data_IF_671041367689
#
_entry.id   IF_671041367689
#
_cell.length_a   1.000
_cell.length_b   1.000
_cell.length_c   1.000
_cell.angle_alpha   90.00
_cell.angle_beta   90.00
_cell.angle_gamma   90.00
#
_symmetry.space_group_name_H-M   'P 1'
#
loop_
_entity.id
_entity.type
_entity.pdbx_description
1 polymer ?
#
# COMPACT_ATOMS: atom_id res chain seq x y z
N UNK A 1 -9.31 -19.89 5.28
CA UNK A 1 -9.16 -18.38 5.19
C UNK A 1 -8.80 -18.15 3.87
N UNK A 2 -9.46 -16.81 3.43
CA UNK A 2 -9.18 -16.81 1.99
C UNK A 2 -8.47 -15.77 2.04
N UNK A 3 -7.55 -15.53 1.12
CA UNK A 3 -6.44 -14.68 1.00
C UNK A 3 -6.48 -13.34 -0.13
N UNK A 4 -6.07 -12.52 0.93
CA UNK A 4 -6.58 -11.09 -0.07
C UNK A 4 -5.40 -10.51 -0.84
N UNK A 5 -5.43 -9.52 -1.79
CA UNK A 5 -4.33 -8.91 -2.77
C UNK A 5 -3.80 -7.31 -1.52
N UNK A 6 -2.57 -7.32 -1.13
CA UNK A 6 -2.16 -6.41 -0.34
C UNK A 6 -1.59 -5.15 -0.63
N UNK A 7 -2.00 -3.81 -0.51
CA UNK A 7 -0.55 -2.87 -0.40
C UNK A 7 -0.73 -1.88 0.55
N UNK A 8 0.26 -1.73 0.65
CA UNK A 8 0.59 -0.65 1.74
C UNK A 8 1.42 0.11 1.12
N UNK A 9 0.96 1.64 1.61
CA UNK A 9 1.02 2.96 1.43
C UNK A 9 2.37 3.47 3.18
N UNK A 10 3.50 4.41 2.57
CA UNK A 10 4.12 5.36 3.67
C UNK A 10 4.00 6.38 2.62
N UNK A 11 3.63 8.23 3.67
CA UNK A 11 4.09 8.91 3.07
C UNK A 11 4.60 9.99 4.29
N UNK A 12 5.38 10.91 3.98
CA UNK A 12 5.43 11.95 4.66
C UNK A 12 4.49 13.36 4.85
N UNK A 13 4.76 14.04 5.46
CA UNK A 13 3.48 15.48 5.49
C UNK A 13 3.82 16.12 4.10
N UNK A 14 5.86 16.45 3.68
CA UNK A 14 5.67 16.80 2.64
C UNK A 14 5.01 16.57 1.21
N UNK A 15 4.89 15.12 1.08
CA UNK A 15 4.79 14.67 0.67
C UNK A 15 2.47 14.62 0.21
N UNK A 16 2.32 15.47 0.40
CA UNK A 16 0.99 15.89 0.60
C UNK A 16 0.37 16.69 -0.36
N UNK A 17 -0.03 16.81 -1.28
CA UNK A 17 -0.45 17.32 -2.69
C UNK A 17 -1.71 18.08 -2.61
N UNK A 18 -2.51 19.22 -3.17
CA UNK A 18 -3.62 19.69 -3.41
C UNK A 18 -4.44 18.35 -3.23
N UNK A 19 -5.91 19.05 -2.69
CA UNK A 19 -6.84 18.59 -3.26
C UNK A 19 -6.90 16.79 -2.71
N UNK A 20 -6.14 16.61 -1.32
CA UNK A 20 -6.06 15.41 -0.78
C UNK A 20 -5.71 14.20 -1.23
N UNK A 21 -4.64 14.96 -2.46
CA UNK A 21 -4.13 13.78 -2.95
C UNK A 21 -2.30 13.86 -2.34
N UNK A 22 -1.48 12.84 -2.35
CA UNK A 22 -0.10 12.44 -2.04
C UNK A 22 0.86 11.55 -2.89
N UNK A 23 2.07 11.66 -2.95
CA UNK A 23 2.96 10.99 -3.31
C UNK A 23 3.42 9.63 -1.78
N UNK A 24 3.46 8.48 -2.35
CA UNK A 24 3.50 7.42 -1.96
C UNK A 24 4.95 6.58 -1.89
N UNK A 25 5.42 5.64 -1.21
CA UNK A 25 6.27 4.71 -1.38
C UNK A 25 5.26 3.36 -0.81
N UNK A 26 5.64 2.45 -2.21
CA UNK A 26 3.70 1.94 -1.67
C UNK A 26 4.55 0.40 -2.12
N UNK A 27 4.09 -0.59 -1.34
CA UNK A 27 4.08 -1.96 -1.82
C UNK A 27 3.37 -3.20 -2.24
N UNK A 28 3.14 -3.22 -3.21
CA UNK A 28 2.69 -4.23 -3.79
C UNK A 28 3.27 -5.50 -3.11
N UNK A 29 1.80 -6.43 -2.20
CA UNK A 29 2.55 -7.55 -1.87
C UNK A 29 1.79 -8.59 -1.95
N UNK A 30 0.81 -8.46 -3.34
CA UNK A 30 0.35 -9.79 -4.20
C UNK A 30 -0.86 -10.13 -2.74
N UNK A 31 -1.52 -11.35 -3.06
CA UNK A 31 -2.07 -12.45 -2.16
C UNK A 31 -1.55 -12.95 -1.31
N UNK A 32 -1.97 -12.53 0.20
CA UNK A 32 -1.31 -12.12 1.42
C UNK A 32 -2.63 -12.75 2.26
N UNK A 33 -2.11 -14.07 3.30
CA UNK A 33 -3.44 -14.51 4.69
C UNK A 33 -3.48 -13.20 5.31
N UNK A 34 -4.62 -13.40 6.01
CA UNK A 34 -5.25 -12.59 6.72
C UNK A 34 -4.09 -12.19 8.04
N UNK A 35 -3.50 -13.45 8.40
CA UNK A 35 -1.96 -13.09 9.47
C UNK A 35 -1.16 -12.37 9.07
N UNK A 36 -0.77 -13.03 7.65
CA UNK A 36 0.78 -12.40 7.09
C UNK A 36 0.38 -10.45 6.70
N UNK A 37 -0.85 -9.98 6.80
CA UNK A 37 -1.51 -8.93 6.45
C UNK A 37 -1.51 -8.35 8.08
N UNK A 38 -2.24 -9.04 9.06
CA UNK A 38 -1.99 -8.44 10.54
C UNK A 38 -0.47 -7.98 10.77
N UNK A 39 0.30 -8.56 10.33
CA UNK A 39 1.62 -8.63 10.76
C UNK A 39 2.47 -7.46 10.22
N UNK A 40 2.33 -7.32 8.89
CA UNK A 40 2.98 -5.89 8.27
C UNK A 40 2.12 -4.72 8.69
N UNK A 41 0.76 -5.11 9.31
CA UNK A 41 0.49 -3.58 9.65
C UNK A 41 0.83 -3.37 10.82
N UNK A 42 0.95 -4.84 11.85
CA UNK A 42 1.55 -3.89 13.17
C UNK A 42 3.41 -3.72 13.12
N UNK A 43 4.07 -4.48 12.07
CA UNK A 43 5.10 -3.79 11.70
C UNK A 43 5.45 -2.64 11.25
N UNK A 44 4.38 -2.03 10.26
CA UNK A 44 4.30 -0.70 9.87
C UNK A 44 4.20 0.22 10.83
N UNK A 45 3.39 0.11 11.63
CA UNK A 45 2.86 0.97 13.05
C UNK A 45 3.83 1.29 13.84
N UNK A 46 4.77 0.06 14.12
CA UNK A 46 5.76 0.19 15.28
C UNK A 46 7.42 0.85 14.33
N UNK A 47 7.41 0.50 13.19
CA UNK A 47 8.65 0.56 12.94
C UNK A 47 9.44 1.73 11.15
N UNK A 48 7.59 2.05 11.15
CA UNK A 48 7.96 3.12 9.59
C UNK A 48 8.30 4.37 10.16
N UNK A 49 9.28 4.86 9.44
CA UNK A 49 9.90 5.95 9.44
C UNK A 49 9.16 7.42 9.17
N UNK A 50 8.28 6.97 8.48
CA UNK A 50 7.29 7.64 7.82
C UNK A 50 6.41 7.85 8.64
N UNK A 51 5.48 9.34 8.09
CA UNK A 51 4.63 11.00 9.52
C UNK A 51 3.33 9.79 9.22
N UNK A 52 2.66 9.16 7.83
CA UNK A 52 1.64 7.88 7.46
C UNK A 52 1.75 6.91 7.16
N UNK A 53 1.01 6.12 7.47
CA UNK A 53 1.08 4.84 6.99
C UNK A 53 -0.60 4.86 6.58
N UNK A 54 -0.23 3.63 5.74
CA UNK A 54 -1.97 3.53 5.10
C UNK A 54 -2.14 1.96 4.60
N UNK A 55 -3.30 0.61 4.47
CA UNK A 55 -3.02 -0.29 3.89
C UNK A 55 -4.57 -0.68 3.21
N UNK A 56 -4.53 -1.55 2.09
CA UNK A 56 -5.80 -1.34 1.19
C UNK A 56 -5.79 -3.10 1.00
N UNK A 57 -7.06 -3.80 0.60
CA UNK A 57 -6.93 -4.79 0.32
C UNK A 57 -8.11 -5.29 -0.47
N UNK A 58 -7.94 -6.21 -1.36
CA UNK A 58 -8.54 -6.16 -2.20
C UNK A 58 -8.91 -7.86 -2.81
N UNK A 59 -10.42 -8.08 -3.34
CA UNK A 59 -10.76 -9.54 -3.08
C UNK A 59 -10.17 -9.80 -4.94
N UNK A 60 -9.69 -9.33 -5.84
CA UNK A 60 -9.50 -9.51 -7.05
C UNK A 60 -8.74 -8.74 -7.30
N UNK A 61 -7.37 -9.35 -8.17
CA UNK A 61 -6.32 -9.08 -9.18
C UNK A 61 -6.60 -7.34 -9.79
N UNK A 62 -7.80 -7.36 -10.95
CA UNK A 62 -8.20 -6.26 -11.51
C UNK A 62 -8.18 -5.16 -9.96
N UNK A 63 -8.73 -5.38 -9.53
CA UNK A 63 -8.80 -3.88 -8.30
C UNK A 63 -7.90 -3.56 -7.99
N UNK A 64 -6.90 -4.47 -7.60
CA UNK A 64 -5.17 -4.87 -7.12
C UNK A 64 -4.87 -4.06 -7.99
N UNK A 65 -4.39 -4.32 -9.29
CA UNK A 65 -3.97 -3.79 -10.36
C UNK A 65 -4.13 -2.46 -10.46
N UNK A 66 -5.60 -1.91 -10.66
CA UNK A 66 -6.20 -0.62 -11.16
C UNK A 66 -5.70 0.28 -9.85
N UNK A 67 -5.67 -0.25 -8.87
CA UNK A 67 -5.21 1.15 -7.43
C UNK A 67 -3.99 0.89 -7.71
N UNK A 68 -2.84 0.07 -8.31
CA UNK A 68 -1.46 0.30 -8.68
C UNK A 68 -1.77 1.34 -9.40
N UNK A 69 -2.45 1.14 -11.00
CA UNK A 69 -2.10 2.10 -11.43
C UNK A 69 -2.40 3.77 -10.75
N UNK A 70 -3.47 3.84 -10.15
CA UNK A 70 -4.20 4.79 -10.03
C UNK A 70 -2.96 5.48 -9.39
N UNK A 71 -2.10 4.58 -7.98
CA UNK A 71 -1.21 5.61 -7.49
C UNK A 71 -0.16 5.50 -8.15
N UNK A 72 0.69 5.02 -9.04
CA UNK A 72 1.66 5.10 -10.18
C UNK A 72 1.46 6.59 -10.66
N UNK A 73 -0.02 6.90 -11.42
CA UNK A 73 -0.37 7.91 -11.80
C UNK A 73 -0.36 9.00 -11.29
N UNK A 74 -0.37 9.33 -9.90
CA UNK A 74 -0.01 10.16 -8.73
C UNK A 74 1.19 10.41 -8.32
N UNK A 75 2.10 9.90 -8.84
CA UNK A 75 3.62 9.92 -8.75
C UNK A 75 4.23 9.27 -7.80
N UNK A 76 3.33 8.37 -6.93
CA UNK A 76 3.83 7.31 -6.04
C UNK A 76 4.66 6.12 -6.41
N UNK A 77 5.50 5.93 -5.85
CA UNK A 77 6.79 5.02 -6.57
C UNK A 77 6.22 3.39 -5.34
N UNK A 78 5.46 2.57 -6.73
CA UNK A 78 5.80 1.48 -6.35
C UNK A 78 6.62 0.25 -6.50
N UNK A 79 6.82 -0.70 -5.51
CA UNK A 79 7.47 -1.42 -5.37
C UNK A 79 7.03 -2.59 -5.12
N UNK A 80 7.40 -3.48 -6.27
CA UNK A 80 6.65 -4.97 -6.86
C UNK A 80 7.15 -5.99 -6.24
N UNK A 81 6.90 -6.21 -4.85
CA UNK A 81 7.20 -7.66 -3.92
C UNK A 81 6.22 -8.85 -4.18
N UNK A 82 5.31 -8.45 -5.15
CA UNK A 82 4.67 -9.77 -5.78
C UNK A 82 5.06 -10.36 -7.29
N UNK A 83 5.80 -9.73 -7.76
CA UNK A 83 6.60 -10.41 -8.93
C UNK A 83 7.72 -11.56 -8.66
#
# INVERSE_FOLDING_TARGET
MAKMYFITEEWNESDQLPYGRRTSHVDALGLCSEKDIEMACEFMERYSPFDYIDSMTYDTKEEYERMLTILEENGSTINRNDA
#
